data_IF_804567023973
#
_entry.id   IF_804567023973
#
_cell.length_a   1.000
_cell.length_b   1.000
_cell.length_c   1.000
_cell.angle_alpha   90.00
_cell.angle_beta   90.00
_cell.angle_gamma   90.00
#
_symmetry.space_group_name_H-M   'P 1'
#
loop_
_entity.id
_entity.type
_entity.pdbx_description
1 polymer ?
#
# COMPACT_ATOMS: atom_id res chain seq x y z
N UNK A 1 -16.42 -9.54 28.77
CA UNK A 1 -16.07 -9.50 28.50
C UNK A 1 -15.85 -9.15 27.21
N UNK A 2 -15.84 -8.75 26.85
CA UNK A 2 -15.91 -9.01 26.34
C UNK A 2 -14.96 -8.87 25.78
N UNK A 3 -15.17 -8.95 25.26
CA UNK A 3 -14.14 -8.96 24.73
C UNK A 3 -13.83 -8.87 24.17
N UNK A 4 -13.34 -8.59 24.43
CA UNK A 4 -12.56 -9.46 23.86
C UNK A 4 -12.43 -9.65 22.40
N UNK A 5 -12.96 -9.80 22.16
CA UNK A 5 -12.88 -10.12 21.17
C UNK A 5 -12.36 -9.98 20.18
N UNK A 6 -12.99 -8.44 20.39
CA UNK A 6 -12.64 -7.85 19.41
C UNK A 6 -11.06 -7.46 19.19
N UNK A 7 -10.81 -7.85 19.50
CA UNK A 7 -9.06 -7.54 19.20
C UNK A 7 -8.30 -8.28 18.11
N UNK A 8 -8.79 -7.54 17.03
CA UNK A 8 -8.14 -8.36 15.53
C UNK A 8 -6.89 -7.20 15.73
N UNK A 9 -5.70 -7.65 15.73
CA UNK A 9 -4.86 -6.41 15.56
C UNK A 9 -4.78 -5.95 14.01
N UNK A 10 -4.39 -4.50 13.96
CA UNK A 10 -4.05 -3.90 13.17
C UNK A 10 -3.60 -4.35 11.72
N UNK A 11 -3.65 -4.81 10.37
CA UNK A 11 -2.94 -5.62 9.66
C UNK A 11 -3.11 -4.44 8.74
N UNK A 12 -1.94 -4.54 7.77
CA UNK A 12 -1.72 -3.49 6.80
C UNK A 12 -1.18 -4.30 5.21
N UNK A 13 -2.07 -4.51 4.29
CA UNK A 13 -1.88 -4.99 2.95
C UNK A 13 -1.17 -4.71 2.02
N UNK A 14 0.05 -4.88 1.94
CA UNK A 14 1.10 -4.22 1.14
C UNK A 14 1.44 -4.32 -0.63
N UNK A 15 0.27 -3.41 -0.98
CA UNK A 15 0.33 -4.01 -2.38
C UNK A 15 1.14 -2.95 -3.00
N UNK A 16 1.28 -2.89 -4.28
CA UNK A 16 2.04 -2.01 -5.68
C UNK A 16 2.25 -2.29 -6.33
N UNK A 17 3.53 -1.81 -6.80
CA UNK A 17 4.54 -2.18 -7.80
C UNK A 17 4.98 -3.87 -7.11
N UNK A 18 5.27 -4.78 -8.20
CA UNK A 18 5.51 -5.63 -7.55
C UNK A 18 7.50 -6.40 -7.88
N UNK A 19 7.82 -5.47 -9.04
CA UNK A 19 8.89 -5.63 -9.58
C UNK A 19 10.15 -4.54 -8.86
N UNK A 20 10.40 -4.93 -7.67
CA UNK A 20 10.88 -3.99 -6.44
C UNK A 20 11.35 -4.12 -5.44
N UNK A 21 12.15 -4.08 -4.80
CA UNK A 21 12.20 -4.25 -3.50
C UNK A 21 11.64 -3.81 -2.02
N UNK A 22 11.02 -2.96 -2.50
CA UNK A 22 10.45 -1.95 -1.87
C UNK A 22 10.09 -2.53 -0.24
N UNK A 23 8.78 -3.40 -0.49
CA UNK A 23 8.77 -4.27 0.43
C UNK A 23 9.81 -5.03 1.51
N UNK A 24 11.00 -5.21 0.47
CA UNK A 24 12.03 -6.08 1.43
C UNK A 24 12.53 -4.63 2.77
N UNK A 25 12.16 -3.35 2.06
CA UNK A 25 12.72 -2.78 3.21
C UNK A 25 12.13 -2.00 3.60
N UNK A 26 10.72 -1.83 3.70
CA UNK A 26 9.85 -1.31 4.33
C UNK A 26 9.45 -2.31 5.62
N UNK A 27 9.29 -3.80 5.20
CA UNK A 27 9.10 -4.67 6.65
C UNK A 27 10.30 -4.79 7.83
N UNK A 28 11.02 -4.61 7.71
CA UNK A 28 11.99 -4.43 9.01
C UNK A 28 11.55 -3.42 9.63
N UNK A 29 10.71 -2.32 9.71
CA UNK A 29 10.39 -0.85 10.16
C UNK A 29 9.28 -1.15 10.64
N UNK A 30 8.61 -2.64 10.61
CA UNK A 30 7.18 -2.56 10.98
C UNK A 30 7.00 -2.96 12.30
N UNK A 31 6.29 -2.50 12.89
CA UNK A 31 5.30 -3.39 14.02
C UNK A 31 4.00 -3.52 13.92
N UNK A 32 3.57 -3.22 12.80
CA UNK A 32 2.35 -3.81 12.78
C UNK A 32 2.52 -4.40 12.11
N UNK A 33 1.31 -5.18 12.42
CA UNK A 33 0.90 -6.69 11.36
C UNK A 33 0.95 -6.41 10.22
N UNK A 34 0.94 -7.34 9.24
CA UNK A 34 1.23 -6.76 7.94
C UNK A 34 0.53 -8.16 6.53
N UNK A 35 0.40 -8.46 5.62
CA UNK A 35 0.41 -9.03 4.32
C UNK A 35 0.93 -9.15 3.27
N UNK A 36 2.02 -9.49 3.13
CA UNK A 36 2.81 -9.34 1.65
C UNK A 36 2.11 -10.06 0.60
N UNK A 37 1.27 -9.63 -0.20
CA UNK A 37 1.05 -10.71 -1.34
C UNK A 37 2.08 -11.34 -2.44
N UNK A 38 3.22 -10.61 -2.14
CA UNK A 38 4.64 -11.89 -2.83
C UNK A 38 5.56 -12.75 -1.62
N UNK A 39 4.92 -13.26 -1.08
CA UNK A 39 5.67 -13.95 0.16
C UNK A 39 5.23 -15.02 -0.83
N UNK A 40 4.83 -15.92 -1.66
CA UNK A 40 4.36 -17.16 -1.38
C UNK A 40 4.28 -17.47 -2.93
N UNK A 41 4.04 -18.63 -4.02
CA UNK A 41 3.98 -18.85 -5.32
C UNK A 41 2.19 -18.69 -5.33
N UNK A 42 1.85 -17.88 -6.71
CA UNK A 42 0.86 -17.29 -7.38
C UNK A 42 -0.17 -18.48 -7.17
N UNK A 43 -0.27 -19.26 -6.32
CA UNK A 43 -1.07 -20.89 -6.49
C UNK A 43 -2.46 -20.05 -6.25
N UNK A 44 -4.03 -21.33 -6.84
CA UNK A 44 -5.19 -20.69 -7.03
C UNK A 44 -5.15 -20.53 -5.42
N UNK A 45 -4.77 -21.08 -4.25
CA UNK A 45 -4.98 -21.05 -2.73
C UNK A 45 -4.80 -19.61 -2.67
N UNK A 46 -3.43 -19.47 -2.82
CA UNK A 46 -2.70 -18.05 -2.62
C UNK A 46 -3.25 -16.66 -3.11
N UNK A 47 -4.03 -16.92 -4.19
CA UNK A 47 -4.89 -16.15 -4.92
C UNK A 47 -6.03 -15.34 -4.25
N UNK A 48 -6.74 -16.32 -3.79
CA UNK A 48 -7.75 -16.86 -3.05
C UNK A 48 -7.27 -15.52 -1.19
N UNK A 49 -5.99 -16.53 -1.18
CA UNK A 49 -5.64 -15.67 0.20
C UNK A 49 -5.64 -14.45 0.11
N UNK A 50 -4.91 -13.59 -1.19
CA UNK A 50 -5.08 -12.48 -1.22
C UNK A 50 -6.01 -11.61 -0.99
N UNK A 51 -7.32 -12.38 -2.02
CA UNK A 51 -8.50 -11.77 -1.86
C UNK A 51 -9.32 -11.33 -0.57
N UNK A 52 -8.92 -12.18 0.19
CA UNK A 52 -9.35 -12.13 1.67
C UNK A 52 -8.89 -11.64 2.54
N UNK A 53 -7.28 -11.30 2.06
CA UNK A 53 -6.68 -10.10 3.18
C UNK A 53 -6.99 -8.71 2.37
N UNK A 54 -7.16 -8.42 1.16
CA UNK A 54 -7.80 -7.33 0.73
C UNK A 54 -9.05 -6.95 1.92
N UNK A 55 -9.87 -7.70 1.89
CA UNK A 55 -11.16 -7.58 2.30
C UNK A 55 -11.09 -7.00 4.10
N UNK A 56 -10.00 -7.86 4.13
CA UNK A 56 -9.65 -8.01 5.53
C UNK A 56 -8.73 -6.93 6.74
N UNK A 57 -7.51 -6.96 6.00
CA UNK A 57 -6.80 -5.88 6.41
C UNK A 57 -7.23 -4.65 6.79
N UNK A 58 -6.72 -3.91 7.92
CA UNK A 58 -7.12 -2.44 8.52
C UNK A 58 -6.73 -1.53 7.06
N UNK A 59 -5.82 -1.38 6.78
CA UNK A 59 -5.21 -0.46 5.97
C UNK A 59 -4.84 -1.50 4.55
N UNK A 60 -5.05 -1.03 3.73
CA UNK A 60 -4.66 -1.50 1.76
C UNK A 60 -3.21 -0.19 1.57
N UNK A 61 -2.32 -0.92 2.00
CA UNK A 61 -1.20 0.56 1.12
C UNK A 61 -0.83 -0.36 -0.39
N UNK A 62 -0.75 1.53 -1.07
CA UNK A 62 -0.41 1.00 -2.33
C UNK A 62 1.20 1.51 -2.25
N UNK A 63 2.21 1.29 -2.46
CA UNK A 63 3.52 1.90 -3.35
C UNK A 63 3.57 1.80 -4.64
N UNK A 64 4.09 2.67 -5.35
CA UNK A 64 3.87 2.70 -6.17
C UNK A 64 5.28 3.52 -6.82
N UNK A 65 6.14 2.88 -8.23
CA UNK A 65 7.74 2.94 -8.40
C UNK A 65 8.00 3.25 -9.61
N UNK A 66 8.94 3.81 -9.91
CA UNK A 66 9.23 3.80 -11.64
C UNK A 66 9.92 2.62 -12.19
N UNK A 67 9.41 1.34 -11.26
CA UNK A 67 9.41 0.30 -12.20
C UNK A 67 8.46 -0.49 -12.31
N UNK A 68 7.30 0.38 -12.30
CA UNK A 68 5.72 -0.18 -12.08
C UNK A 68 5.61 -0.61 -13.67
N UNK A 69 4.59 -2.24 -14.15
CA UNK A 69 4.51 -2.13 -15.33
C UNK A 69 3.34 -1.99 -16.04
N UNK A 70 1.94 -1.48 -15.47
CA UNK A 70 1.10 -0.93 -16.22
C UNK A 70 0.62 -0.23 -14.77
N UNK A 71 -0.61 0.56 -15.07
CA UNK A 71 -1.41 1.58 -14.60
C UNK A 71 -2.23 0.79 -13.99
N UNK A 72 -2.24 -0.60 -13.44
CA UNK A 72 -3.14 -1.26 -12.96
C UNK A 72 -3.37 -0.71 -11.23
N UNK A 73 -2.08 -0.74 -10.63
CA UNK A 73 -1.88 -0.50 -8.89
C UNK A 73 -2.68 1.30 -8.88
N UNK A 74 -2.44 1.90 -9.86
CA UNK A 74 -2.53 3.49 -9.74
C UNK A 74 -4.07 3.42 -10.03
N UNK A 75 -5.33 2.91 -10.96
CA UNK A 75 -6.38 2.92 -10.95
C UNK A 75 -6.88 2.30 -9.61
N UNK A 76 -6.64 0.96 -9.19
CA UNK A 76 -7.02 0.67 -8.33
C UNK A 76 -6.46 1.31 -6.85
N UNK A 77 -5.92 2.34 -6.54
CA UNK A 77 -5.96 2.94 -5.20
C UNK A 77 -6.53 4.40 -5.45
N UNK A 78 -6.80 4.74 -6.63
CA UNK A 78 -8.21 5.87 -6.96
C UNK A 78 -9.20 5.65 -6.65
N UNK A 79 -9.55 4.26 -6.89
CA UNK A 79 -11.19 3.80 -6.94
C UNK A 79 -10.91 3.32 -5.62
N UNK A 80 -10.27 2.48 -4.86
CA UNK A 80 -10.46 2.49 -3.35
C UNK A 80 -10.44 3.58 -2.20
N UNK A 81 -9.86 4.64 -3.07
CA UNK A 81 -9.50 6.08 -2.05
C UNK A 81 -11.27 6.81 -2.40
N UNK A 82 -11.99 6.52 -3.30
CA UNK A 82 -13.19 6.87 -3.94
C UNK A 82 -14.03 6.14 -2.56
N UNK A 83 -13.66 4.87 -2.64
CA UNK A 83 -14.94 4.08 -1.71
C UNK A 83 -14.46 3.81 -0.47
N UNK A 84 -13.21 3.46 0.13
CA UNK A 84 -12.95 3.64 1.30
C UNK A 84 -11.68 4.12 2.12
N UNK A 85 -11.59 5.21 1.47
CA UNK A 85 -10.28 6.39 2.15
C UNK A 85 -9.79 5.84 3.38
N UNK A 86 -10.67 5.77 4.16
CA UNK A 86 -10.15 5.58 5.79
C UNK A 86 -9.33 4.48 5.70
N UNK A 87 -9.11 3.69 4.65
CA UNK A 87 -8.20 2.21 4.61
C UNK A 87 -7.18 2.50 3.77
N UNK A 88 -7.12 3.57 2.99
CA UNK A 88 -6.60 3.33 1.46
C UNK A 88 -5.20 4.64 1.35
N UNK A 89 -3.96 3.69 1.86
CA UNK A 89 -3.00 4.77 1.66
C UNK A 89 -1.49 4.65 0.39
N UNK A 90 -1.06 5.63 0.33
CA UNK A 90 -0.41 5.71 -0.74
C UNK A 90 0.58 6.83 -0.45
N UNK A 91 1.28 5.79 -0.84
CA UNK A 91 3.06 6.07 -1.66
C UNK A 91 4.04 5.78 -2.77
N UNK A 92 4.20 6.92 -3.59
CA UNK A 92 4.61 7.24 -4.56
C UNK A 92 6.40 7.53 -4.71
N UNK A 93 7.18 6.22 -5.09
CA UNK A 93 8.31 6.14 -4.26
C UNK A 93 8.95 6.92 -5.86
N UNK A 94 9.79 7.67 -5.40
CA UNK A 94 10.42 8.41 -6.92
C UNK A 94 11.63 7.81 -7.28
N UNK A 95 12.40 7.28 -6.69
CA UNK A 95 13.84 6.45 -7.47
C UNK A 95 13.85 5.23 -6.87
N UNK A 96 13.89 4.31 -7.87
CA UNK A 96 13.85 2.53 -7.26
C UNK A 96 14.52 1.96 -8.13
N UNK A 97 15.74 1.70 -7.01
CA UNK A 97 16.93 1.12 -8.03
C UNK A 97 17.95 2.02 -8.97
N UNK A 98 18.04 2.78 -8.79
CA UNK A 98 18.39 4.08 -10.18
C UNK A 98 17.68 4.65 -11.09
N UNK A 99 16.12 4.17 -11.05
CA UNK A 99 15.49 4.56 -11.94
C UNK A 99 14.62 5.57 -11.24
N UNK A 100 14.40 6.56 -12.26
CA UNK A 100 13.34 7.38 -12.17
C UNK A 100 11.74 7.67 -13.23
N UNK A 101 11.04 8.33 -12.79
CA UNK A 101 9.76 8.40 -13.82
C UNK A 101 10.30 9.63 -14.85
N UNK A 102 9.77 9.22 -15.95
CA UNK A 102 9.86 10.14 -17.19
C UNK A 102 8.73 11.19 -16.85
N UNK A 103 9.03 12.40 -17.53
CA UNK A 103 8.32 13.72 -16.79
C UNK A 103 7.16 13.45 -17.16
N UNK A 104 6.78 12.33 -18.19
CA UNK A 104 5.28 12.45 -18.57
C UNK A 104 4.29 11.16 -17.58
N UNK A 105 5.29 10.36 -17.61
CA UNK A 105 4.75 9.92 -15.96
C UNK A 105 5.14 10.11 -14.74
N UNK A 106 5.62 11.34 -14.60
CA UNK A 106 5.71 12.12 -12.37
C UNK A 106 4.25 12.79 -12.84
N UNK A 107 3.93 13.79 -14.34
CA UNK A 107 2.74 14.42 -14.57
C UNK A 107 1.57 13.43 -14.02
N UNK A 108 1.53 12.60 -14.60
CA UNK A 108 0.55 11.07 -14.31
C UNK A 108 0.21 10.93 -12.90
N UNK A 109 1.53 10.66 -12.20
CA UNK A 109 1.54 9.86 -11.02
C UNK A 109 1.35 11.16 -9.52
N UNK A 110 1.57 12.21 -10.11
CA UNK A 110 1.00 13.64 -9.09
C UNK A 110 -0.69 13.69 -9.38
N UNK A 111 -0.72 14.07 -10.72
CA UNK A 111 -2.40 13.79 -10.18
C UNK A 111 -2.97 12.56 -9.79
N UNK A 112 -2.58 11.84 -10.23
CA UNK A 112 -3.00 10.59 -9.13
C UNK A 112 -3.17 10.94 -7.78
N UNK A 113 -2.09 11.00 -7.29
CA UNK A 113 -1.75 11.14 -5.90
C UNK A 113 -2.69 12.40 -4.88
N UNK A 114 -2.52 13.61 -6.16
CA UNK A 114 -3.59 14.08 -5.84
C UNK A 114 -4.92 13.94 -5.45
N UNK A 115 -5.64 13.48 -6.26
CA UNK A 115 -6.52 12.52 -6.56
C UNK A 115 -6.92 12.21 -5.37
N UNK A 116 -6.23 10.86 -5.41
CA UNK A 116 -5.97 10.28 -4.18
C UNK A 116 -6.66 10.99 -2.84
N UNK A 117 -5.24 11.84 -2.20
CA UNK A 117 -5.85 12.89 -1.08
C UNK A 117 -6.58 13.42 -1.31
N UNK A 118 -7.52 14.25 -2.17
CA UNK A 118 -8.44 15.21 -2.09
C UNK A 118 -9.83 13.88 -1.92
N UNK A 119 -9.85 12.80 -2.49
CA UNK A 119 -11.46 11.75 -1.70
C UNK A 119 -10.86 11.48 -0.31
N UNK A 120 -9.98 12.04 0.37
CA UNK A 120 -9.70 11.95 1.65
C UNK A 120 -9.14 10.44 2.15
N UNK A 121 -8.12 10.27 1.19
CA UNK A 121 -7.20 8.52 1.79
C UNK A 121 -5.51 9.75 2.35
N UNK A 122 -5.27 8.53 2.67
CA UNK A 122 -4.00 8.99 2.89
C UNK A 122 -2.43 8.85 2.20
N UNK A 123 -1.96 10.11 2.07
CA UNK A 123 -0.56 10.10 1.37
C UNK A 123 0.68 10.19 1.71
N UNK A 124 1.69 10.08 1.18
CA UNK A 124 3.07 9.81 2.31
C UNK A 124 3.69 10.34 1.39
N UNK A 125 5.13 11.18 1.95
CA UNK A 125 6.31 11.58 1.20
C UNK A 125 7.61 10.79 1.22
N UNK A 126 7.44 9.88 2.17
CA UNK A 126 8.69 8.67 2.40
C UNK A 126 8.40 7.63 2.80
N UNK A 127 9.04 6.89 2.92
CA UNK A 127 9.18 5.21 3.29
C UNK A 127 9.25 5.65 5.00
N UNK A 128 9.73 6.41 5.45
CA UNK A 128 9.75 6.52 7.05
C UNK A 128 8.55 7.51 7.59
N UNK A 129 8.12 7.64 6.81
CA UNK A 129 6.46 8.57 7.19
C UNK A 129 5.49 7.45 7.16
N UNK A 130 5.55 6.33 5.91
CA UNK A 130 4.85 5.23 6.17
C UNK A 130 5.17 4.40 7.51
N UNK A 131 6.20 4.35 7.48
CA UNK A 131 6.44 3.18 8.94
C UNK A 131 6.15 4.06 10.12
N UNK A 132 6.46 5.04 10.07
CA UNK A 132 5.91 5.97 11.33
C UNK A 132 4.70 5.97 11.53
N UNK A 133 3.89 6.34 10.69
CA UNK A 133 2.77 6.69 10.72
C UNK A 133 1.40 5.06 10.74
N UNK A 134 1.87 4.14 10.37
CA UNK A 134 1.63 2.51 10.63
C UNK A 134 1.89 2.02 11.73
N UNK A 135 3.22 2.28 12.57
CA UNK A 135 3.65 1.91 13.20
C UNK A 135 2.90 2.63 15.02
N UNK A 136 2.54 3.63 14.78
CA UNK A 136 1.35 4.52 15.86
C UNK A 136 0.47 4.28 15.69
N UNK A 137 -0.76 3.39 15.04
CA UNK A 137 -2.23 3.41 14.73
C UNK A 137 -2.85 2.73 15.97
N UNK A 138 -1.77 2.50 16.65
CA UNK A 138 -2.00 1.66 17.89
C UNK A 138 -2.28 1.86 19.03
N UNK A 139 -2.18 3.30 18.90
CA UNK A 139 -1.67 4.38 19.67
C UNK A 139 -2.48 5.47 20.26
#
# INVERSE_FOLDING_TARGET
MAKAVKYCQPRVFLGGTQDSDWRDKLIPKLRIDYFNPLSHELTPEFKDEIEQQKASCTFLLTVITPNFKDFEDTLRVVIDSSKQPEKTLLYVLQLDNGKSYTEAELTNMNASESLVYKNGAKTFGSMRQVAAWLNNVNE
#
